data_IF_796320919982
#
_entry.id   IF_796320919982
#
_cell.length_a   1.000
_cell.length_b   1.000
_cell.length_c   1.000
_cell.angle_alpha   90.00
_cell.angle_beta   90.00
_cell.angle_gamma   90.00
#
_symmetry.space_group_name_H-M   'P 1'
#
loop_
_entity.id
_entity.type
_entity.pdbx_description
1 polymer ?
#
# COMPACT_ATOMS: atom_id res chain seq x y z
N UNK A 1 3.07 5.51 14.86
CA UNK A 1 3.83 4.43 16.33
C UNK A 1 3.36 3.12 15.55
N UNK A 2 2.01 3.13 14.91
CA UNK A 2 1.71 1.58 14.12
C UNK A 2 2.84 1.18 13.27
N UNK A 3 3.54 1.74 12.43
CA UNK A 3 4.54 1.45 11.49
C UNK A 3 5.93 0.55 12.37
N UNK A 4 6.28 1.71 13.74
CA UNK A 4 7.36 1.67 14.53
C UNK A 4 7.07 -0.21 15.40
N UNK A 5 5.73 -0.37 15.26
CA UNK A 5 5.38 -1.48 15.75
C UNK A 5 5.06 -3.09 14.93
N UNK A 6 5.65 -2.63 13.67
CA UNK A 6 5.62 -3.65 12.72
C UNK A 6 4.18 -3.96 11.76
N UNK A 7 3.53 -2.78 12.31
CA UNK A 7 1.87 -2.76 11.53
C UNK A 7 1.95 -1.99 10.10
N UNK A 8 1.64 -3.37 9.05
CA UNK A 8 1.56 -2.39 7.63
C UNK A 8 0.53 -1.33 7.46
N UNK A 9 0.96 0.03 7.09
CA UNK A 9 -0.53 1.04 6.81
C UNK A 9 -0.25 1.41 5.37
N UNK A 10 -1.40 1.33 4.88
CA UNK A 10 -1.70 1.24 2.76
C UNK A 10 -2.30 2.43 3.11
N UNK A 11 -2.02 3.07 2.46
CA UNK A 11 -2.65 4.59 1.73
C UNK A 11 -3.43 4.61 0.47
N UNK A 12 -5.08 4.53 0.38
CA UNK A 12 -5.91 4.06 -1.25
C UNK A 12 -6.21 5.80 -1.39
N UNK A 13 -6.76 6.36 -2.13
CA UNK A 13 -7.79 6.62 -2.32
C UNK A 13 -9.11 6.62 -2.14
N UNK A 14 -9.66 7.53 -1.64
CA UNK A 14 -11.51 7.46 -1.50
C UNK A 14 -12.38 7.73 -2.62
N UNK A 15 -11.51 8.06 -3.96
CA UNK A 15 -11.93 8.41 -5.51
C UNK A 15 -12.51 7.04 -5.91
N UNK A 16 -13.80 7.21 -6.69
CA UNK A 16 -13.82 5.92 -7.51
C UNK A 16 -12.81 5.31 -8.28
N UNK A 17 -12.20 6.94 -9.11
CA UNK A 17 -10.83 6.49 -10.21
C UNK A 17 -10.33 7.33 -9.87
N UNK A 18 -8.91 7.33 -9.86
CA UNK A 18 -7.20 7.95 -9.41
C UNK A 18 -6.35 6.89 -9.14
N UNK A 19 -5.32 7.53 -8.80
CA UNK A 19 -3.74 6.78 -8.01
C UNK A 19 -3.59 7.48 -7.06
N UNK A 20 -3.00 6.79 -6.17
CA UNK A 20 -2.34 7.68 -4.88
C UNK A 20 -0.77 7.26 -5.53
N UNK A 21 -0.36 8.26 -5.46
CA UNK A 21 1.14 8.62 -5.88
C UNK A 21 2.16 9.21 -4.22
N UNK A 22 2.36 8.36 -3.73
CA UNK A 22 3.26 8.42 -2.64
C UNK A 22 4.23 9.17 -2.78
N UNK A 23 4.58 10.94 -2.32
CA UNK A 23 6.01 11.50 -2.70
C UNK A 23 5.91 12.32 -3.68
N UNK A 24 4.67 12.93 -4.53
CA UNK A 24 4.69 13.60 -5.62
C UNK A 24 4.30 14.94 -5.02
N UNK A 25 3.82 15.05 -4.09
CA UNK A 25 3.61 16.36 -2.98
C UNK A 25 3.92 16.59 -1.67
N UNK A 26 4.32 17.35 -1.07
CA UNK A 26 5.13 17.56 0.38
C UNK A 26 4.26 17.12 1.43
N UNK A 27 3.34 17.09 1.55
CA UNK A 27 2.66 16.01 2.83
C UNK A 27 2.73 14.31 2.25
N UNK A 28 2.53 14.04 0.97
CA UNK A 28 2.78 12.46 0.80
C UNK A 28 3.89 12.22 0.69
N UNK A 29 5.58 12.89 0.64
CA UNK A 29 6.64 12.70 0.93
C UNK A 29 6.62 12.28 2.51
N UNK A 30 6.04 13.01 3.65
CA UNK A 30 6.13 12.86 4.71
C UNK A 30 5.84 11.30 5.33
N UNK A 31 4.67 10.77 4.41
CA UNK A 31 3.94 9.53 4.58
C UNK A 31 4.83 8.56 4.15
N UNK A 32 5.47 8.59 2.83
CA UNK A 32 6.48 7.73 2.61
C UNK A 32 7.45 7.73 3.49
N UNK A 33 8.22 8.73 3.84
CA UNK A 33 9.46 8.69 4.86
C UNK A 33 8.92 7.84 6.11
N UNK A 34 7.79 8.12 6.42
CA UNK A 34 7.10 7.51 7.51
C UNK A 34 7.11 5.58 7.79
N UNK A 35 6.67 5.45 6.13
CA UNK A 35 7.06 4.28 5.80
C UNK A 35 5.82 3.83 5.45
N UNK A 36 4.56 4.49 5.16
CA UNK A 36 2.94 4.19 4.63
C UNK A 36 3.52 3.98 3.65
N UNK A 37 2.95 2.97 2.49
CA UNK A 37 2.56 1.98 1.57
C UNK A 37 1.83 2.63 0.27
N UNK A 38 2.34 2.78 -0.62
CA UNK A 38 0.98 2.99 -1.84
C UNK A 38 0.27 2.41 -2.05
N UNK A 39 -1.37 2.53 -2.01
CA UNK A 39 -1.98 1.73 -2.66
C UNK A 39 -2.19 1.96 -4.53
N UNK A 40 -1.79 3.03 -4.92
CA UNK A 40 -2.16 3.30 -6.25
C UNK A 40 -3.13 3.46 -6.82
N UNK A 41 -3.66 2.79 -8.26
CA UNK A 41 -5.09 2.69 -8.11
C UNK A 41 -5.80 1.80 -7.66
N UNK A 42 -5.91 1.19 -6.39
CA UNK A 42 -6.38 -0.03 -6.10
C UNK A 42 -7.60 0.40 -5.96
N UNK A 43 -8.45 -0.74 -5.99
CA UNK A 43 -10.15 -0.53 -5.65
C UNK A 43 -9.61 -0.92 -3.96
N UNK A 44 -11.10 -0.15 -2.39
CA UNK A 44 -10.93 -0.55 -1.30
C UNK A 44 -11.25 -2.01 -1.37
N UNK A 45 -11.74 -2.58 -1.75
CA UNK A 45 -12.05 -4.52 -2.21
C UNK A 45 -10.76 -5.25 -2.09
N UNK A 46 -10.18 -4.80 -3.47
CA UNK A 46 -8.53 -5.17 -3.69
C UNK A 46 -7.94 -5.22 -2.91
N UNK A 47 -7.76 -3.88 -2.24
CA UNK A 47 -6.66 -3.55 -0.97
C UNK A 47 -6.97 -4.38 0.18
N UNK A 48 -8.18 -4.45 0.70
CA UNK A 48 -9.06 -5.26 1.65
C UNK A 48 -8.35 -6.74 1.37
N UNK A 49 -8.82 -7.43 0.24
CA UNK A 49 -8.45 -8.74 -0.59
C UNK A 49 -7.05 -8.79 -0.37
N UNK A 50 -5.91 -8.19 -0.73
CA UNK A 50 -4.60 -8.26 -1.25
C UNK A 50 -4.06 -8.22 0.35
N UNK A 51 -3.97 -7.65 0.73
CA UNK A 51 -3.68 -7.35 2.55
C UNK A 51 -4.12 -8.89 3.23
N UNK A 52 -5.60 -8.77 3.53
CA UNK A 52 -5.83 -10.37 3.88
C UNK A 52 -4.79 -11.43 3.41
N UNK A 53 -4.63 -11.55 1.83
CA UNK A 53 -3.78 -12.40 0.97
C UNK A 53 -2.82 -12.23 1.76
N UNK A 54 -2.32 -11.26 1.75
CA UNK A 54 -0.54 -11.33 2.27
C UNK A 54 0.04 -11.95 3.27
N UNK A 55 -1.19 -10.78 4.30
CA UNK A 55 -0.30 -11.07 5.69
C UNK A 55 -0.83 -12.82 6.35
N UNK A 56 -1.74 -13.13 5.93
CA UNK A 56 -1.84 -14.79 6.10
C UNK A 56 -0.72 -15.70 5.42
N UNK A 57 -0.30 -15.40 4.46
CA UNK A 57 0.99 -16.26 3.78
C UNK A 57 2.26 -15.21 4.15
N UNK A 58 2.48 -14.14 4.92
CA UNK A 58 4.00 -13.73 4.60
C UNK A 58 3.99 -13.19 6.00
N UNK A 59 5.42 -13.36 7.08
CA UNK A 59 5.65 -12.71 8.43
C UNK A 59 6.63 -11.63 8.12
N UNK A 60 7.82 -11.93 7.01
CA UNK A 60 8.25 -11.08 6.91
C UNK A 60 8.01 -9.59 6.48
N UNK A 61 8.17 -8.13 6.89
CA UNK A 61 7.40 -6.92 7.20
C UNK A 61 8.23 -6.54 5.93
N UNK A 62 8.96 -6.74 5.27
CA UNK A 62 9.67 -6.04 4.09
C UNK A 62 9.39 -6.78 2.72
N UNK A 63 9.71 -8.13 3.22
CA UNK A 63 8.42 -8.75 1.81
C UNK A 63 7.86 -8.31 1.56
N UNK A 64 6.64 -8.57 2.90
CA UNK A 64 5.23 -7.81 2.98
C UNK A 64 5.06 -6.75 2.46
N UNK A 65 5.60 -5.52 2.78
CA UNK A 65 5.67 -4.02 2.23
C UNK A 65 5.91 -4.15 0.74
N UNK A 66 6.69 -4.93 0.19
CA UNK A 66 7.53 -5.47 -1.25
C UNK A 66 5.74 -5.80 -2.49
N UNK A 67 5.45 -7.01 -1.87
CA UNK A 67 4.65 -7.66 -2.20
C UNK A 67 2.60 -6.49 -2.35
N UNK A 68 2.75 -5.75 -1.19
CA UNK A 68 1.74 -4.87 -1.11
C UNK A 68 1.83 -3.80 -2.61
N UNK A 69 3.14 -3.72 -2.97
CA UNK A 69 3.16 -2.42 -3.40
C UNK A 69 3.47 -3.18 -5.21
N UNK A 70 3.39 -4.68 -5.48
CA UNK A 70 3.74 -5.18 -6.28
C UNK A 70 2.20 -5.85 -6.49
N UNK A 71 2.01 -5.33 -8.17
CA UNK A 71 1.41 -6.16 -9.00
C UNK A 71 1.17 -7.35 -9.03
N UNK A 72 -0.05 -7.87 -8.07
CA UNK A 72 0.11 -9.81 -8.11
C UNK A 72 -1.02 -10.35 -9.17
N UNK A 73 -1.91 -9.51 -9.80
CA UNK A 73 -3.12 -9.94 -10.82
C UNK A 73 -3.75 -9.03 -11.42
N UNK A 74 -3.03 -7.94 -11.32
CA UNK A 74 -3.57 -6.98 -12.27
C UNK A 74 -4.59 -5.38 -11.44
N UNK A 75 -4.27 -5.91 -9.91
CA UNK A 75 -5.25 -4.68 -9.14
C UNK A 75 -4.81 -3.73 -9.16
N UNK A 76 -3.05 -3.05 -9.45
CA UNK A 76 -2.29 -2.29 -9.36
C UNK A 76 -1.44 -1.94 -10.84
N UNK A 77 -2.30 -0.81 -11.33
CA UNK A 77 -0.82 -0.09 -12.21
C UNK A 77 0.14 0.73 -11.80
N UNK A 78 1.39 0.26 -11.82
CA UNK A 78 2.59 0.83 -11.22
C UNK A 78 3.18 1.62 -12.84
N UNK A 79 2.38 3.54 -12.53
CA UNK A 79 2.97 4.04 -13.96
C UNK A 79 4.32 4.62 -13.28
#
# INVERSE_FOLDING_TARGET
>A
KAIKKGKIILDISQCKVGTVELGRYETSTQLKDMGVLSGYDMTFESAVTKLMYILGRYDDPAEIATLVETSLRGEITVS
#
